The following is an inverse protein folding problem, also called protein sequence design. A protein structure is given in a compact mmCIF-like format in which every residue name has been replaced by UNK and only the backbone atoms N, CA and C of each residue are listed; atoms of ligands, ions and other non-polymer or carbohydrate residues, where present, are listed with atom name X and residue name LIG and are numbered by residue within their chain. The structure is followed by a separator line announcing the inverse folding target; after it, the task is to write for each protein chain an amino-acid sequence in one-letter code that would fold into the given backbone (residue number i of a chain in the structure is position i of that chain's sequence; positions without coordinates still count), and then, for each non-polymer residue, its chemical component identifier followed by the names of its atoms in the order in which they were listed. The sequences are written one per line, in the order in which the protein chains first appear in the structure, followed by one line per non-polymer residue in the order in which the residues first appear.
data_IF_615012386725
#
_entry.id   IF_615012386725
#
_cell.length_a   1.000
_cell.length_b   1.000
_cell.length_c   1.000
_cell.angle_alpha   90.00
_cell.angle_beta   90.00
_cell.angle_gamma   90.00
#
_symmetry.space_group_name_H-M   'P 1'
#
loop_
_entity.id
_entity.type
_entity.pdbx_description
1 polymer ?
#
# COMPACT_ATOMS: atom_id res chain seq x y z
N UNK A 1 -0.74 14.48 -12.38
CA UNK A 1 -2.29 14.60 -13.42
C UNK A 1 -1.61 14.21 -15.12
N UNK A 2 -0.49 13.51 -15.53
CA UNK A 2 -0.38 12.89 -16.28
C UNK A 2 -1.19 12.04 -17.36
N UNK A 3 -1.63 11.09 -16.43
CA UNK A 3 -2.80 10.47 -16.97
C UNK A 3 -4.55 10.37 -17.34
N UNK A 4 -4.40 11.64 -17.19
CA UNK A 4 -6.28 12.08 -17.50
C UNK A 4 -5.48 13.75 -17.96
N UNK A 5 -6.71 13.77 -19.43
CA UNK A 5 -7.17 14.58 -20.03
C UNK A 5 -7.06 16.30 -19.51
N UNK A 6 -5.91 16.67 -19.72
CA UNK A 6 -6.43 17.98 -18.82
C UNK A 6 -7.45 18.89 -19.31
N UNK A 7 -8.13 18.97 -20.17
CA UNK A 7 -9.62 19.90 -20.57
C UNK A 7 -10.01 19.03 -19.49
N UNK A 8 -10.45 18.01 -19.42
CA UNK A 8 -11.09 17.04 -18.45
C UNK A 8 -10.77 17.49 -17.09
N UNK A 9 -9.73 17.96 -16.86
CA UNK A 9 -9.95 18.01 -15.52
C UNK A 9 -9.61 19.80 -15.02
N UNK A 10 -10.03 20.37 -16.02
CA UNK A 10 -10.38 21.77 -15.92
C UNK A 10 -12.03 22.10 -15.19
N UNK A 11 -12.43 21.18 -15.23
CA UNK A 11 -14.12 20.95 -14.49
C UNK A 11 -13.91 20.60 -13.50
N UNK A 12 -12.80 20.43 -12.47
CA UNK A 12 -12.82 19.26 -11.35
C UNK A 12 -11.62 20.24 -10.60
N UNK A 13 -12.20 20.09 -9.01
CA UNK A 13 -11.04 20.46 -8.19
C UNK A 13 -11.00 18.63 -7.12
N UNK A 14 -9.87 18.25 -7.55
CA UNK A 14 -9.59 16.64 -6.84
C UNK A 14 -8.56 17.36 -5.74
N UNK A 15 -9.38 17.26 -4.58
CA UNK A 15 -8.53 16.92 -3.41
C UNK A 15 -8.00 16.02 -2.87
N UNK A 16 -6.47 15.70 -1.93
CA UNK A 16 -6.50 14.27 -1.74
C UNK A 16 -6.44 14.70 -0.15
N UNK A 17 -7.05 13.40 0.49
CA UNK A 17 -6.62 12.57 2.41
C UNK A 17 -7.32 13.82 2.79
N UNK A 18 -6.62 14.70 3.17
CA UNK A 18 -7.14 16.30 4.14
C UNK A 18 -8.28 17.05 3.16
N UNK A 19 -9.46 16.88 3.57
CA UNK A 19 -10.37 17.81 3.62
C UNK A 19 -10.03 19.35 3.65
N UNK A 20 -10.10 20.01 2.72
CA UNK A 20 -10.50 21.86 3.16
C UNK A 20 -8.57 21.94 2.92
N UNK A 21 -7.79 20.97 2.77
CA UNK A 21 -6.42 21.59 2.52
C UNK A 21 -6.12 22.67 1.56
N UNK A 22 -6.94 22.59 0.74
CA UNK A 22 -6.86 24.52 0.13
C UNK A 22 -8.70 24.25 -0.46
N UNK A 23 -8.95 25.69 -0.61
CA UNK A 23 -10.13 25.88 -1.11
C UNK A 23 -10.66 25.83 -1.52
N UNK A 24 -12.11 25.27 -1.23
CA UNK A 24 -12.95 24.80 -2.49
C UNK A 24 -13.30 25.84 -3.30
N UNK A 25 -13.05 25.28 -4.73
CA UNK A 25 -13.93 25.75 -6.45
C UNK A 25 -15.89 26.34 -6.33
N UNK A 26 -16.02 27.23 -6.22
CA UNK A 26 -17.40 27.63 -6.23
C UNK A 26 -17.71 26.98 -7.94
N UNK A 27 -16.62 27.33 -9.09
CA UNK A 27 -17.10 27.23 -10.16
C UNK A 27 -16.68 25.44 -10.72
N UNK A 28 -16.19 24.63 -9.98
CA UNK A 28 -15.37 23.17 -10.44
C UNK A 28 -16.54 22.49 -9.07
N UNK A 29 -16.76 21.02 -9.64
CA UNK A 29 -16.76 19.61 -8.86
C UNK A 29 -16.08 19.56 -8.25
N UNK A 30 -16.30 19.89 -7.02
CA UNK A 30 -15.04 19.53 -5.50
C UNK A 30 -15.13 17.85 -5.48
N UNK A 31 -13.98 17.29 -5.46
CA UNK A 31 -13.70 16.02 -5.58
C UNK A 31 -12.54 15.75 -4.20
N UNK A 32 -13.46 14.81 -3.25
CA UNK A 32 -12.41 14.17 -1.97
C UNK A 32 -11.76 12.84 -2.63
N UNK A 33 -10.76 12.62 -3.11
CA UNK A 33 -9.95 11.33 -3.17
C UNK A 33 -9.49 11.03 -1.71
N UNK A 34 -10.27 10.34 -1.07
CA UNK A 34 -9.88 9.67 0.56
C UNK A 34 -8.28 8.73 0.24
N UNK A 35 -7.36 8.81 0.91
CA UNK A 35 -5.87 8.24 1.07
C UNK A 35 -5.93 7.77 2.56
N UNK A 36 -6.09 7.82 3.39
CA UNK A 36 -6.04 8.12 4.59
C UNK A 36 -7.27 7.10 5.49
N UNK A 37 -6.50 6.73 6.54
CA UNK A 37 -7.82 6.11 7.37
C UNK A 37 -8.38 6.82 8.11
N UNK A 38 -9.96 6.11 8.30
CA UNK A 38 -10.94 7.13 8.96
C UNK A 38 -10.88 7.42 10.24
N UNK A 39 -9.93 6.81 10.86
CA UNK A 39 -9.80 7.26 12.51
C UNK A 39 -8.55 8.36 12.88
N UNK A 40 -8.09 8.95 11.72
CA UNK A 40 -7.09 10.12 11.86
C UNK A 40 -7.82 11.38 12.73
N UNK A 41 -7.38 11.58 13.84
CA UNK A 41 -8.11 12.60 14.45
C UNK A 41 -8.73 14.03 13.77
N UNK A 42 -7.96 14.62 12.93
CA UNK A 42 -7.97 15.70 11.62
C UNK A 42 -9.51 15.28 10.84
N UNK A 43 -9.23 13.58 10.58
CA UNK A 43 -10.87 13.05 9.87
C UNK A 43 -11.76 13.07 10.45
N UNK A 44 -11.70 12.94 12.07
CA UNK A 44 -12.42 12.01 12.88
C UNK A 44 -13.73 13.52 13.01
N UNK A 45 -12.94 14.57 13.16
CA UNK A 45 -13.01 15.93 13.53
C UNK A 45 -14.28 16.56 12.32
N UNK A 46 -13.88 16.58 10.93
CA UNK A 46 -14.08 17.03 9.72
C UNK A 46 -15.51 15.97 9.44
N UNK A 47 -15.00 14.63 9.59
CA UNK A 47 -16.11 13.73 8.42
C UNK A 47 -17.81 13.85 9.76
N UNK A 48 -17.08 14.20 11.02
CA UNK A 48 -18.11 13.83 12.54
C UNK A 48 -19.49 14.65 11.87
N UNK A 49 -18.87 16.33 11.63
CA UNK A 49 -20.34 17.34 10.78
C UNK A 49 -20.36 16.65 10.03
N UNK A 50 -21.49 16.48 9.89
CA UNK A 50 -22.85 16.24 8.44
C UNK A 50 -22.86 17.52 7.00
N UNK A 51 -22.66 18.52 7.89
CA UNK A 51 -22.84 19.83 7.19
C UNK A 51 -21.48 20.31 6.04
N UNK A 52 -20.76 19.14 6.82
CA UNK A 52 -19.00 19.16 5.94
C UNK A 52 -19.39 18.24 4.79
N UNK A 53 -20.05 17.36 4.60
CA UNK A 53 -20.17 16.09 3.69
C UNK A 53 -21.22 16.96 2.54
N UNK A 54 -21.85 18.02 2.74
CA UNK A 54 -22.49 18.96 1.54
C UNK A 54 -21.28 19.80 0.46
N UNK A 55 -19.99 19.99 1.28
CA UNK A 55 -19.04 20.41 0.68
C UNK A 55 -18.55 20.47 0.10
N UNK A 56 -18.53 18.68 -0.45
CA UNK A 56 -18.20 17.77 -1.33
C UNK A 56 -18.81 17.57 -2.88
N UNK A 57 -18.92 17.75 -3.52
CA UNK A 57 -19.71 17.15 -4.51
C UNK A 57 -19.88 15.50 -5.02
N UNK A 58 -18.53 14.91 -4.55
CA UNK A 58 -18.03 13.32 -4.46
C UNK A 58 -16.74 13.30 -3.77
N UNK A 59 -16.88 11.73 -3.42
CA UNK A 59 -15.77 10.93 -2.47
C UNK A 59 -15.18 9.75 -3.24
N UNK A 60 -14.22 9.97 -3.45
CA UNK A 60 -13.23 9.01 -4.35
C UNK A 60 -12.63 7.76 -3.16
N UNK A 61 -12.77 6.79 -2.98
CA UNK A 61 -11.96 6.15 -2.29
C UNK A 61 -11.00 4.91 -2.87
N UNK A 62 -9.87 4.34 -1.84
CA UNK A 62 -8.51 4.00 -2.87
C UNK A 62 -8.80 2.11 -2.70
N UNK A 63 -9.72 1.85 -1.70
CA UNK A 63 -10.50 0.51 -1.53
C UNK A 63 -12.02 0.54 -1.20
N UNK A 64 -12.96 -0.62 -1.15
CA UNK A 64 -14.06 -0.88 -0.69
C UNK A 64 -13.39 -1.03 1.30
N UNK A 65 -12.64 -1.30 1.71
CA UNK A 65 -12.44 -1.49 2.54
C UNK A 65 -12.17 0.17 3.51
N UNK A 66 -11.76 0.45 2.65
CA UNK A 66 -11.83 2.63 3.43
C UNK A 66 -12.84 2.90 3.10
N UNK A 67 -13.64 2.53 2.10
CA UNK A 67 -15.07 3.24 2.17
C UNK A 67 -16.12 2.89 2.61
N UNK A 68 -15.64 1.53 3.08
CA UNK A 68 -16.88 1.32 4.25
C UNK A 68 -16.81 1.61 5.30
N UNK A 69 -15.49 1.42 6.37
CA UNK A 69 -15.19 2.30 7.26
C UNK A 69 -15.31 3.61 7.09
N UNK A 70 -15.61 4.58 6.44
CA UNK A 70 -15.93 5.66 6.35
C UNK A 70 -17.87 5.88 6.16
N UNK A 71 -18.24 4.71 5.72
CA UNK A 71 -19.31 4.76 5.33
C UNK A 71 -20.47 4.44 6.75
N UNK A 72 -19.36 3.64 7.54
CA UNK A 72 -20.09 2.53 8.92
C UNK A 72 -19.89 3.86 9.95
N UNK A 73 -19.13 4.86 9.77
CA UNK A 73 -18.32 5.40 11.29
C UNK A 73 -19.04 6.52 10.46
N UNK A 74 -19.21 7.55 9.40
CA UNK A 74 -19.73 8.77 9.45
C UNK A 74 -20.77 8.61 8.67
N UNK A 75 -21.11 7.56 7.92
CA UNK A 75 -22.49 8.24 6.88
C UNK A 75 -22.26 8.46 6.27
N UNK A 76 -21.29 8.75 4.86
CA UNK A 76 -21.19 9.05 3.39
C UNK A 76 -22.12 8.37 2.83
N UNK A 77 -22.46 9.35 2.32
CA UNK A 77 -23.79 9.49 1.12
C UNK A 77 -22.68 7.84 0.02
N UNK A 78 -23.76 7.15 -0.39
CA UNK A 78 -23.51 6.07 -1.14
C UNK A 78 -23.50 6.43 -2.45
N UNK A 79 -24.83 7.47 -2.98
CA UNK A 79 -24.81 8.19 -4.04
C UNK A 79 -23.82 9.02 -4.53
N UNK A 80 -23.06 9.70 -3.52
CA UNK A 80 -21.67 10.56 -4.22
C UNK A 80 -20.32 9.70 -3.89
N UNK A 81 -20.57 8.54 -3.71
CA UNK A 81 -19.11 7.96 -3.69
C UNK A 81 -19.02 6.96 -4.32
N UNK A 82 -17.94 6.18 -4.34
CA UNK A 82 -17.13 5.82 -5.44
C UNK A 82 -15.45 5.21 -4.67
N UNK A 83 -15.38 4.14 -5.49
CA UNK A 83 -13.98 2.99 -4.92
C UNK A 83 -12.67 3.12 -6.79
N UNK A 84 -11.94 3.90 -6.23
CA UNK A 84 -11.04 3.84 -7.71
C UNK A 84 -9.84 3.79 -7.15
N UNK A 85 -9.32 2.13 -7.23
CA UNK A 85 -8.43 1.67 -6.66
C UNK A 85 -7.05 2.37 -7.04
N UNK A 86 -5.80 2.28 -6.43
CA UNK A 86 -4.37 2.95 -6.30
C UNK A 86 -3.49 2.42 -7.73
N UNK A 87 -3.22 3.20 -8.30
CA UNK A 87 -2.17 2.50 -9.50
C UNK A 87 -0.55 1.87 -9.18
N UNK A 88 0.25 1.87 -9.67
CA UNK A 88 1.57 1.33 -9.85
C UNK A 88 1.94 1.51 -11.26
N UNK A 89 3.62 1.57 -11.96
CA UNK A 89 3.64 1.36 -13.09
C UNK A 89 4.02 -0.06 -12.94
N UNK A 90 3.99 -0.71 -14.35
CA UNK A 90 4.36 -2.04 -14.96
C UNK A 90 5.92 -2.74 -15.03
N UNK A 91 5.95 -3.47 -14.67
CA UNK A 91 7.14 -4.21 -14.64
C UNK A 91 7.40 -5.61 -15.54
N UNK A 92 8.44 -5.57 -16.17
CA UNK A 92 8.72 -6.37 -17.18
C UNK A 92 8.71 -7.62 -16.57
N UNK A 93 8.35 -8.54 -17.11
CA UNK A 93 8.15 -10.14 -16.99
C UNK A 93 9.29 -10.52 -15.93
N UNK A 94 9.12 -10.93 -14.88
CA UNK A 94 10.16 -11.71 -13.80
C UNK A 94 10.72 -12.92 -14.15
N UNK A 95 11.82 -13.34 -14.39
CA UNK A 95 12.36 -14.08 -14.72
C UNK A 95 12.98 -15.06 -13.31
N UNK A 96 12.26 -16.17 -13.16
CA UNK A 96 12.85 -17.16 -11.69
C UNK A 96 13.87 -17.86 -11.68
N UNK A 97 14.60 -17.16 -11.28
CA UNK A 97 16.29 -18.37 -11.32
C UNK A 97 16.59 -18.31 -9.68
N UNK A 98 16.34 -19.93 -9.52
CA UNK A 98 17.02 -20.16 -8.04
C UNK A 98 18.47 -19.41 -8.28
N UNK A 99 18.61 -18.84 -6.56
CA UNK A 99 19.78 -18.57 -6.09
C UNK A 99 20.46 -19.36 -4.94
N UNK A 100 21.46 -18.75 -4.71
CA UNK A 100 21.93 -19.75 -3.13
C UNK A 100 21.63 -19.13 -2.24
N UNK A 101 20.79 -17.65 -2.26
CA UNK A 101 20.34 -17.47 -0.97
C UNK A 101 18.30 -16.73 -1.11
N UNK A 102 17.69 -17.05 -0.98
CA UNK A 102 16.61 -16.32 -0.90
C UNK A 102 16.21 -15.43 -0.33
N UNK A 103 16.30 -14.24 -1.38
CA UNK A 103 16.36 -12.82 -0.93
C UNK A 103 14.39 -12.02 -0.52
N UNK A 104 15.13 -11.59 0.53
CA UNK A 104 13.80 -10.56 1.30
C UNK A 104 13.56 -9.40 1.07
N UNK A 105 12.99 -8.18 1.49
CA UNK A 105 12.97 -7.19 1.45
C UNK A 105 11.62 -6.65 1.93
N UNK A 106 11.96 -5.49 2.61
CA UNK A 106 11.04 -4.70 3.62
C UNK A 106 10.67 -3.36 3.22
N UNK A 107 10.12 -2.76 2.51
CA UNK A 107 10.13 -1.07 2.20
C UNK A 107 8.85 -0.73 2.16
N UNK A 108 9.04 0.04 3.80
CA UNK A 108 7.88 0.21 4.20
C UNK A 108 8.62 1.47 6.04
N UNK A 109 7.31 2.14 6.10
CA UNK A 109 7.66 2.69 7.44
C UNK A 109 7.99 1.68 8.76
N UNK A 110 8.57 2.25 9.66
CA UNK A 110 9.00 1.18 10.61
C UNK A 110 7.93 0.88 11.77
N UNK A 111 7.14 1.66 11.88
CA UNK A 111 5.61 1.51 12.52
C UNK A 111 4.44 0.72 12.05
N UNK A 112 4.92 -0.01 10.54
CA UNK A 112 4.05 -0.66 9.75
C UNK A 112 4.84 -1.93 10.09
N UNK A 113 4.61 -2.89 11.45
CA UNK A 113 5.04 -4.03 11.83
C UNK A 113 7.24 -4.87 11.47
N UNK A 114 7.73 -3.22 11.52
CA UNK A 114 9.32 -3.42 11.45
C UNK A 114 9.91 -4.29 12.55
N UNK A 115 9.44 -3.71 13.49
CA UNK A 115 9.46 -4.84 14.65
C UNK A 115 9.17 -5.71 14.89
N UNK A 116 8.01 -6.56 14.22
CA UNK A 116 7.86 -7.74 13.80
C UNK A 116 8.73 -8.86 13.44
N UNK A 117 9.03 -7.94 12.06
CA UNK A 117 10.09 -8.89 11.24
C UNK A 117 10.76 -8.99 11.64
N UNK A 118 12.01 -8.19 12.06
CA UNK A 118 12.81 -8.40 13.18
C UNK A 118 13.09 -9.03 14.19
N UNK A 119 12.11 -9.38 14.67
CA UNK A 119 11.81 -10.64 15.96
C UNK A 119 11.98 -11.73 14.97
N UNK A 120 11.18 -12.00 14.06
CA UNK A 120 10.84 -12.95 12.86
C UNK A 120 11.97 -13.62 12.72
N UNK A 121 13.22 -12.77 11.82
CA UNK A 121 14.42 -12.81 11.69
C UNK A 121 15.28 -13.57 12.34
N UNK A 122 15.44 -13.37 13.68
CA UNK A 122 16.00 -13.64 14.69
C UNK A 122 15.24 -15.10 15.04
N UNK A 123 14.23 -15.72 14.73
CA UNK A 123 13.78 -17.00 14.62
C UNK A 123 13.50 -17.99 13.62
N UNK A 124 14.05 -17.17 12.30
CA UNK A 124 14.16 -18.11 10.75
C UNK A 124 15.32 -19.28 11.10
N UNK A 125 15.17 -20.32 10.84
CA UNK A 125 15.94 -21.41 11.02
C UNK A 125 16.74 -21.51 9.03
N UNK A 126 16.20 -21.33 8.31
CA UNK A 126 16.63 -21.58 7.40
C UNK A 126 17.75 -20.42 7.02
N UNK A 127 19.08 -20.57 6.50
CA UNK A 127 20.14 -19.94 6.69
C UNK A 127 20.78 -19.49 5.47
N UNK A 128 19.74 -20.14 4.31
CA UNK A 128 20.10 -19.31 3.08
C UNK A 128 18.96 -18.05 3.10
N UNK A 129 18.30 -17.02 3.85
CA UNK A 129 17.94 -16.02 3.86
C UNK A 129 18.73 -15.13 4.12
N UNK A 130 17.87 -14.18 3.64
CA UNK A 130 19.10 -12.43 3.53
C UNK A 130 17.68 -11.10 3.24
N UNK A 131 17.36 -10.49 4.35
CA UNK A 131 16.46 -9.43 4.55
C UNK A 131 17.57 -7.76 4.17
N UNK A 132 16.67 -7.45 3.45
CA UNK A 132 17.38 -5.89 2.67
C UNK A 132 16.14 -5.28 3.39
N UNK A 133 16.55 -3.85 4.31
CA UNK A 133 15.33 -3.29 4.65
C UNK A 133 15.46 -1.83 4.24
N UNK A 134 14.68 -1.12 3.58
CA UNK A 134 14.23 0.09 3.37
C UNK A 134 13.14 0.49 3.92
N UNK A 135 13.85 0.92 5.18
CA UNK A 135 12.73 1.66 6.28
C UNK A 135 13.69 3.53 6.77
N UNK A 136 12.32 3.64 6.95
CA UNK A 136 13.04 5.35 7.67
C UNK A 136 11.77 5.86 7.33
N UNK A 137 11.75 6.68 8.22
CA UNK A 137 10.51 7.96 8.54
C UNK A 137 10.53 9.30 7.19
N UNK A 138 11.65 9.60 7.08
CA UNK A 138 12.07 10.46 5.57
C UNK A 138 11.09 10.23 4.63
N UNK A 139 10.55 9.53 4.66
CA UNK A 139 9.61 8.92 3.14
C UNK A 139 8.36 10.04 3.89
N UNK A 140 8.66 10.69 4.68
CA UNK A 140 7.52 11.76 4.55
C UNK A 140 8.16 13.45 4.62
N UNK A 141 9.24 13.34 4.07
CA UNK A 141 10.28 14.24 3.80
C UNK A 141 11.08 14.40 5.34
N UNK A 142 12.01 15.29 5.32
CA UNK A 142 13.17 15.54 5.90
C UNK A 142 12.59 16.60 7.50
N UNK A 143 11.86 16.99 7.65
CA UNK A 143 11.00 18.04 8.43
C UNK A 143 10.16 16.72 9.60
N UNK A 144 9.93 15.98 8.79
CA UNK A 144 8.50 15.22 9.41
C UNK A 144 9.88 13.88 10.43
N UNK A 145 11.30 13.64 9.53
CA UNK A 145 12.15 12.69 9.83
C UNK A 145 12.59 13.44 11.00
N UNK A 146 12.67 14.48 10.94
CA UNK A 146 14.02 15.74 11.95
C UNK A 146 13.19 15.45 13.32
N UNK A 147 11.58 15.01 13.31
CA UNK A 147 10.83 15.37 14.43
C UNK A 147 10.63 14.08 15.30
N UNK A 148 10.33 12.51 14.22
CA UNK A 148 10.17 11.17 14.15
C UNK A 148 10.83 10.21 14.19
N UNK A 149 12.10 10.61 13.77
CA UNK A 149 12.86 8.94 13.23
C UNK A 149 13.64 8.77 14.81
N UNK A 150 13.97 9.76 15.53
CA UNK A 150 14.82 9.16 16.81
C UNK A 150 14.01 8.47 17.50
N UNK A 151 12.81 8.05 17.98
CA UNK A 151 12.09 6.81 18.29
C UNK A 151 12.11 5.46 17.46
N UNK A 152 12.48 5.87 16.68
CA UNK A 152 13.07 4.37 16.16
C UNK A 152 14.43 3.87 16.02
N UNK A 153 15.17 4.73 16.68
CA UNK A 153 16.62 4.19 16.36
C UNK A 153 17.11 3.20 17.19
N UNK A 154 16.51 2.49 18.32
CA UNK A 154 16.51 1.14 18.68
C UNK A 154 16.57 0.42 17.71
N UNK A 155 15.12 0.31 16.89
CA UNK A 155 14.91 -0.75 15.64
C UNK A 155 15.80 -0.81 14.74
N UNK A 156 16.22 0.32 14.15
CA UNK A 156 17.32 0.50 13.12
C UNK A 156 18.45 -0.41 13.61
N UNK A 157 19.10 0.26 14.84
CA UNK A 157 20.42 -0.87 15.30
C UNK A 157 20.16 -2.32 15.86
N UNK A 158 19.03 -2.51 15.92
CA UNK A 158 18.30 -3.91 16.21
C UNK A 158 18.27 -4.35 14.84
N UNK A 159 17.92 -3.82 13.63
CA UNK A 159 18.36 -4.24 12.54
C UNK A 159 19.92 -4.55 11.66
N UNK A 160 20.37 -3.44 12.28
CA UNK A 160 22.10 -3.75 11.87
C UNK A 160 22.95 -4.58 12.23
N UNK A 161 22.34 -5.27 14.09
CA UNK A 161 23.29 -6.09 14.45
C UNK A 161 22.57 -7.67 14.59
N UNK A 162 21.63 -7.83 13.45
CA UNK A 162 21.56 -9.54 12.63
C UNK A 162 21.46 -9.51 11.64
N UNK A 163 22.45 -10.78 11.76
CA UNK A 163 23.06 -10.95 10.84
C UNK A 163 22.91 -11.64 9.15
N UNK A 164 22.12 -12.00 9.66
CA UNK A 164 20.69 -11.79 8.20
C UNK A 164 20.17 -10.87 7.56
N UNK A 165 20.08 -9.48 8.06
CA UNK A 165 19.20 -8.51 7.78
C UNK A 165 20.73 -7.14 7.40
N UNK A 166 20.15 -6.73 6.21
CA UNK A 166 20.90 -5.51 5.87
C UNK A 166 20.18 -4.26 5.88
N UNK A 167 20.14 -3.33 7.17
CA UNK A 167 19.48 -1.92 7.03
C UNK A 167 20.42 -0.98 5.80
N UNK A 168 19.42 -0.57 4.85
CA UNK A 168 19.73 0.27 3.99
C UNK A 168 19.09 1.96 4.89
N UNK A 169 17.86 1.74 4.85
CA UNK A 169 17.18 2.93 5.64
C UNK A 169 16.11 3.27 4.50
N UNK A 170 16.37 4.89 4.26
CA UNK A 170 16.47 5.71 3.33
C UNK A 170 16.55 5.59 1.57
N UNK A 171 15.89 5.20 0.84
CA UNK A 171 16.10 5.55 -0.95
C UNK A 171 14.78 6.19 -1.00
N UNK A 172 14.92 6.09 -2.37
CA UNK A 172 14.04 7.38 -3.35
C UNK A 172 13.18 5.78 -3.80
N UNK A 173 11.73 6.32 -4.09
CA UNK A 173 10.70 5.20 -4.69
C UNK A 173 11.42 4.48 -5.82
N UNK A 174 11.84 5.46 -6.64
CA UNK A 174 12.22 5.36 -8.31
C UNK A 174 13.57 4.29 -8.23
N UNK A 175 14.46 4.43 -7.05
CA UNK A 175 15.49 3.49 -6.37
C UNK A 175 15.25 1.72 -6.25
N UNK A 176 14.68 1.91 -5.29
CA UNK A 176 13.78 0.77 -4.89
C UNK A 176 12.96 -0.21 -5.95
N UNK A 177 11.89 0.70 -6.70
CA UNK A 177 11.25 -0.25 -8.30
C UNK A 177 12.21 -0.62 -8.80
N UNK A 178 13.61 -0.27 -9.27
CA UNK A 178 14.67 -0.31 -10.14
C UNK A 178 15.22 -1.90 -9.46
N UNK A 179 14.98 -2.17 -8.36
CA UNK A 179 16.21 -3.01 -7.41
C UNK A 179 14.96 -4.53 -7.08
N UNK A 180 13.32 -3.87 -6.72
CA UNK A 180 12.31 -5.00 -6.69
C UNK A 180 12.11 -6.29 -7.49
N UNK A 181 12.91 -6.33 -8.52
CA UNK A 181 12.66 -7.86 -9.18
C UNK A 181 14.19 -8.53 -8.60
N UNK A 182 15.18 -7.79 -8.23
CA UNK A 182 16.36 -8.63 -7.68
C UNK A 182 15.71 -9.69 -5.96
N UNK A 183 14.61 -9.00 -5.54
CA UNK A 183 14.22 -9.99 -4.41
C UNK A 183 12.83 -11.24 -4.70
N UNK A 184 12.77 -11.92 -3.67
CA UNK A 184 12.05 -13.36 -3.70
C UNK A 184 10.97 -13.00 -2.86
N UNK A 185 10.78 -12.59 -1.94
CA UNK A 185 9.83 -12.44 -1.01
C UNK A 185 9.57 -11.19 -0.67
N UNK A 186 8.84 -10.43 -0.67
CA UNK A 186 8.18 -9.30 0.58
C UNK A 186 7.66 -9.74 1.65
N UNK A 187 7.96 -9.46 2.32
CA UNK A 187 7.71 -9.35 3.71
C UNK A 187 7.29 -8.58 4.31
N UNK A 188 5.64 -8.67 4.82
CA UNK A 188 4.80 -7.24 5.22
C UNK A 188 4.10 -7.09 6.57
N UNK A 189 4.97 -7.71 7.92
CA UNK A 189 3.57 -8.40 9.00
C UNK A 189 3.01 -6.63 9.23
N UNK A 190 2.39 -6.36 8.49
CA UNK A 190 1.64 -5.09 9.53
C UNK A 190 1.09 -4.81 9.92
N UNK A 191 1.03 -4.35 10.98
CA UNK A 191 0.50 -4.30 12.39
C UNK A 191 -0.52 -2.71 12.06
N UNK A 192 -0.46 -2.19 11.18
CA UNK A 192 -1.14 -0.65 10.87
C UNK A 192 -2.40 -1.33 9.81
N UNK A 193 -3.71 -0.54 10.20
CA UNK A 193 -4.39 -0.61 9.07
C UNK A 193 -4.64 0.02 7.49
N UNK A 194 -4.08 -0.33 7.05
CA UNK A 194 -3.81 -0.50 5.48
C UNK A 194 -5.17 -0.32 4.63
N UNK A 195 -5.02 1.29 3.95
CA UNK A 195 -6.23 1.73 3.28
C UNK A 195 -6.42 1.08 1.56
N UNK A 196 -4.58 1.30 1.20
CA UNK A 196 -4.70 0.08 0.01
C UNK A 196 -3.63 -0.96 -0.08
N UNK A 197 -1.72 0.21 0.46
CA UNK A 197 -0.86 -0.55 0.63
C UNK A 197 -0.09 -0.67 -0.66
N UNK A 198 0.36 0.31 -1.41
CA UNK A 198 1.03 0.69 -2.59
C UNK A 198 2.09 -0.31 -2.75
N UNK A 199 3.32 -0.53 -1.50
CA UNK A 199 4.54 -0.96 -1.41
C UNK A 199 3.96 -2.44 -2.03
N UNK A 200 2.83 -3.09 -1.11
CA UNK A 200 2.45 -4.33 -2.01
C UNK A 200 2.02 -4.92 -3.05
N UNK A 201 1.16 -3.46 -3.55
CA UNK A 201 0.84 -3.40 -5.02
C UNK A 201 1.72 -3.63 -5.86
N UNK A 202 3.14 -2.74 -5.67
CA UNK A 202 4.22 -2.48 -5.97
C UNK A 202 5.23 -3.83 -5.76
N UNK A 203 4.87 -4.95 -5.02
CA UNK A 203 6.16 -5.94 -4.76
C UNK A 203 5.15 -6.93 -5.83
N UNK A 204 3.97 -7.36 -5.52
CA UNK A 204 3.23 -8.07 -6.41
C UNK A 204 3.15 -8.11 -7.68
N UNK A 205 3.35 -6.84 -8.12
CA UNK A 205 3.45 -6.21 -9.53
C UNK A 205 4.84 -6.87 -10.29
N UNK A 206 5.68 -6.28 -9.46
CA UNK A 206 7.72 -7.00 -9.48
C UNK A 206 7.44 -8.23 -9.69
N UNK A 207 6.72 -9.18 -8.92
CA UNK A 207 6.69 -10.83 -9.28
C UNK A 207 7.03 -11.16 -7.68
N UNK A 208 7.13 -10.67 -6.99
CA UNK A 208 7.65 -11.37 -5.47
C UNK A 208 6.20 -12.05 -5.36
N UNK A 209 6.90 -13.29 -4.30
CA UNK A 209 6.24 -13.80 -3.32
C UNK A 209 5.67 -12.94 -2.32
N UNK A 210 4.94 -13.15 -1.68
CA UNK A 210 4.15 -12.19 -0.27
C UNK A 210 4.33 -13.10 0.68
N UNK A 211 4.40 -12.36 1.95
CA UNK A 211 4.11 -13.17 3.74
C UNK A 211 3.65 -11.73 3.59
N UNK A 212 2.30 -11.70 4.26
CA UNK A 212 1.23 -10.06 5.18
C UNK A 212 0.43 -10.68 6.21
N UNK A 213 -0.03 -9.77 6.91
CA UNK A 213 -0.95 -9.83 7.55
C UNK A 213 -2.68 -9.93 6.79
N UNK A 214 -3.61 -9.95 7.58
CA UNK A 214 -4.94 -10.13 6.62
C UNK A 214 -5.64 -8.68 7.56
N UNK A 215 -4.32 -7.86 7.80
CA UNK A 215 -5.05 -6.43 8.53
C UNK A 215 -5.40 -5.23 7.44
N UNK A 216 -6.19 -4.64 7.76
CA UNK A 216 -7.00 -3.83 7.20
C UNK A 216 -7.32 -3.74 5.57
N UNK A 217 -7.11 -2.94 4.70
CA UNK A 217 -7.30 -3.22 3.06
C UNK A 217 -6.71 -4.68 2.65
N UNK A 218 -5.68 -4.92 3.53
CA UNK A 218 -4.57 -6.48 2.52
C UNK A 218 -4.92 -7.10 1.99
N UNK A 219 -5.89 -7.93 2.38
CA UNK A 219 -7.20 -9.02 1.88
C UNK A 219 -7.49 -8.45 0.59
N UNK A 220 -7.92 -7.07 0.76
CA UNK A 220 -8.98 -6.92 -0.64
C UNK A 220 -7.33 -6.25 -1.64
N UNK A 221 -6.50 -6.16 -0.87
CA UNK A 221 -5.49 -5.61 -2.16
C UNK A 221 -4.40 -6.24 -2.49
N UNK A 222 -4.16 -7.23 -1.75
CA UNK A 222 -3.37 -8.53 -2.33
C UNK A 222 -4.18 -9.84 -2.57
N UNK A 223 -5.40 -9.80 -2.31
CA UNK A 223 -6.43 -10.96 -2.72
C UNK A 223 -5.91 -12.46 -2.50
N UNK A 224 -5.87 -13.38 -2.83
CA UNK A 224 -5.58 -14.75 -2.66
C UNK A 224 -4.00 -15.20 -2.93
N UNK A 225 -3.18 -13.95 -3.67
CA UNK A 225 -1.95 -14.58 -4.05
C UNK A 225 -0.71 -14.54 -2.81
N UNK A 226 -0.67 -13.67 -1.65
CA UNK A 226 0.48 -13.78 -0.33
C UNK A 226 -0.09 -15.00 0.49
N UNK A 227 0.84 -16.06 1.20
CA UNK A 227 0.30 -16.55 2.29
C UNK A 227 -0.01 -15.45 3.39
N UNK A 228 -0.97 -15.65 4.10
CA UNK A 228 -1.98 -14.80 4.85
C UNK A 228 -0.87 -15.36 6.52
N UNK A 229 -0.98 -14.47 7.42
CA UNK A 229 -0.85 -14.25 8.43
C UNK A 229 -1.65 -13.94 9.64
N UNK A 230 -2.79 -14.29 10.00
CA UNK A 230 -3.34 -13.93 10.79
C UNK A 230 -2.87 -12.57 11.65
N UNK A 231 -3.50 -11.94 11.55
CA UNK A 231 -3.17 -10.47 12.83
C UNK A 231 -3.95 -10.82 14.10
N UNK A 232 -2.97 -10.54 14.94
CA UNK A 232 -2.88 -10.67 16.36
C UNK A 232 -2.05 -9.42 17.14
N UNK A 233 -2.19 -8.78 18.08
CA UNK A 233 -1.68 -7.71 18.75
C UNK A 233 -0.66 -8.53 20.14
N UNK A 234 -0.70 -9.90 19.86
CA UNK A 234 1.02 -10.46 20.38
C UNK A 234 2.17 -10.47 19.36
N UNK A 235 2.44 -9.34 19.12
CA UNK A 235 3.54 -9.23 18.56
C UNK A 235 4.88 -10.33 18.13
N UNK A 236 4.77 -10.59 19.86
CA UNK A 236 6.00 -11.94 19.58
C UNK A 236 5.56 -13.17 19.02
N UNK A 237 4.43 -13.67 19.49
CA UNK A 237 3.17 -14.52 18.57
C UNK A 237 3.46 -14.39 16.86
N UNK A 238 3.11 -13.15 16.43
CA UNK A 238 3.12 -12.65 15.28
C UNK A 238 4.08 -13.34 14.30
N UNK A 239 5.59 -12.53 15.52
CA UNK A 239 6.73 -12.78 14.57
C UNK A 239 7.33 -14.39 14.53
N UNK A 240 7.02 -15.21 15.52
CA UNK A 240 6.65 -16.73 15.26
C UNK A 240 6.60 -17.04 13.96
N UNK A 241 4.78 -16.54 13.71
CA UNK A 241 4.02 -16.89 12.41
C UNK A 241 4.88 -16.66 11.30
N UNK A 242 5.60 -15.50 11.55
CA UNK A 242 6.05 -15.19 10.51
C UNK A 242 7.29 -15.72 10.23
N UNK A 243 7.93 -15.93 11.24
CA UNK A 243 9.61 -16.94 10.56
C UNK A 243 9.01 -18.53 10.42
N UNK A 244 7.67 -18.73 11.25
CA UNK A 244 7.61 -19.99 10.06
C UNK A 244 7.18 -20.06 8.86
N UNK A 245 6.62 -19.18 8.73
CA UNK A 245 5.90 -18.77 6.91
C UNK A 245 6.94 -18.05 6.47
N UNK A 246 7.96 -17.84 7.00
CA UNK A 246 9.74 -17.38 5.80
C UNK A 246 9.88 -19.27 5.37
N UNK A 247 10.32 -19.47 6.39
CA UNK A 247 10.83 -20.84 6.35
C UNK A 247 10.50 -21.83 5.38
N UNK A 248 9.36 -22.14 5.39
CA UNK A 248 7.74 -22.45 4.67
C UNK A 248 8.18 -22.08 3.15
N UNK A 249 7.75 -20.63 2.92
CA UNK A 249 7.76 -20.13 1.24
C UNK A 249 9.59 -20.64 1.08
N UNK A 250 10.38 -20.92 1.92
CA UNK A 250 11.57 -20.59 1.23
C UNK A 250 11.77 -22.02 0.54
N UNK A 251 11.17 -22.77 1.48
CA UNK A 251 11.22 -24.39 1.06
C UNK A 251 10.73 -24.91 0.08
N UNK A 252 9.92 -24.14 -0.77
CA UNK A 252 8.93 -24.34 -2.18
C UNK A 252 9.52 -23.33 -2.94
N UNK A 253 9.28 -21.44 -2.32
CA UNK A 253 9.47 -21.24 -3.65
C UNK A 253 10.37 -21.26 -5.10
N UNK A 254 10.61 -22.11 -5.33
CA UNK A 254 11.15 -22.41 -6.88
C UNK A 254 10.96 -23.82 -6.89
N UNK A 255 9.72 -24.54 -6.38
CA UNK A 255 9.62 -26.26 -6.48
C UNK A 255 8.44 -25.88 -7.20
N UNK A 256 8.32 -26.90 -8.53
CA UNK A 256 7.16 -27.31 -9.07
C UNK A 256 6.27 -26.28 -9.54
N UNK A 257 5.28 -26.12 -9.62
CA UNK A 257 4.18 -24.92 -10.15
C UNK A 257 4.49 -23.51 -9.65
N UNK A 258 5.63 -23.42 -8.59
CA UNK A 258 4.80 -21.94 -7.94
C UNK A 258 5.62 -20.90 -8.51
N UNK A 259 7.07 -20.88 -8.92
CA UNK A 259 7.08 -20.16 -10.21
C UNK A 259 6.05 -19.63 -11.30
N UNK A 260 5.45 -20.33 -12.12
CA UNK A 260 4.07 -20.13 -13.14
C UNK A 260 2.58 -19.65 -12.25
N UNK A 261 2.73 -19.44 -10.84
CA UNK A 261 2.06 -19.18 -10.26
C UNK A 261 2.39 -17.85 -9.95
N UNK A 262 3.60 -17.21 -10.22
CA UNK A 262 4.07 -15.75 -9.43
C UNK A 262 3.96 -15.11 -10.55
N UNK A 263 4.48 -15.76 -11.96
CA UNK A 263 3.89 -15.15 -12.87
C UNK A 263 2.77 -14.97 -13.56
N UNK A 264 1.39 -15.80 -13.77
CA UNK A 264 0.39 -15.30 -13.03
C UNK A 264 -0.27 -14.20 -12.26
N UNK A 265 -0.06 -14.39 -11.07
CA UNK A 265 0.11 -13.21 -10.33
C UNK A 265 0.81 -11.90 -10.48
N UNK A 266 1.97 -12.16 -11.19
CA UNK A 266 2.92 -10.61 -12.10
C UNK A 266 2.27 -10.11 -13.11
N UNK A 267 1.28 -10.96 -13.68
CA UNK A 267 0.64 -10.63 -14.62
C UNK A 267 -1.04 -10.10 -14.59
N UNK A 268 -1.63 -10.58 -13.55
CA UNK A 268 -2.69 -10.00 -13.05
C UNK A 268 -2.33 -8.52 -12.34
N UNK A 269 -1.39 -8.19 -11.68
CA UNK A 269 -1.37 -6.93 -11.28
C UNK A 269 -0.58 -5.94 -11.96
N UNK A 270 -0.09 -6.22 -13.38
CA UNK A 270 0.47 -5.41 -14.37
C UNK A 270 -0.51 -5.16 -14.93
N UNK A 271 -1.75 -6.11 -15.24
CA UNK A 271 -3.04 -5.28 -15.63
C UNK A 271 -3.78 -4.40 -14.97
N UNK A 272 -3.97 -5.39 -13.69
CA UNK A 272 -5.71 -4.70 -12.70
C UNK A 272 -4.96 -3.12 -11.67
N UNK A 273 -3.70 -3.29 -11.48
CA UNK A 273 -3.59 -1.99 -10.92
C UNK A 273 -2.54 -1.35 -11.52
N UNK A 274 -2.35 -1.10 -13.23
CA UNK A 274 -1.52 -0.34 -14.07
C UNK A 274 -2.82 0.83 -14.16
N UNK A 275 -1.64 1.84 -14.38
CA UNK A 275 -1.92 3.73 -14.89
C UNK A 275 -3.25 3.46 -16.09
N UNK A 276 -2.47 2.50 -17.11
CA UNK A 276 -3.68 2.49 -18.21
C UNK A 276 -4.93 2.41 -17.47
N UNK A 277 -5.47 1.38 -16.83
CA UNK A 277 -6.34 1.45 -16.54
C UNK A 277 -7.47 1.94 -15.40
N UNK A 278 -6.54 2.40 -14.63
CA UNK A 278 -7.09 3.87 -13.82
C UNK A 278 -7.00 5.08 -14.24
N UNK A 279 -6.56 5.11 -15.25
CA UNK A 279 -6.73 6.16 -16.41
C UNK A 279 -8.18 6.42 -17.28
N UNK A 280 -8.43 5.40 -17.46
CA UNK A 280 -9.85 5.02 -18.20
C UNK A 280 -10.86 5.16 -17.10
N UNK A 281 -10.31 4.10 -16.18
CA UNK A 281 -11.96 4.31 -14.63
C UNK A 281 -11.51 5.96 -14.29
N UNK A 282 -11.00 6.50 -13.89
CA UNK A 282 -10.70 7.87 -14.06
C UNK A 282 -11.32 8.69 -15.08
N UNK A 283 -11.02 8.89 -16.14
CA UNK A 283 -11.84 9.00 -17.66
C UNK A 283 -13.30 9.08 -17.75
N UNK A 284 -13.76 7.90 -17.34
CA UNK A 284 -15.18 7.55 -17.75
C UNK A 284 -15.85 7.99 -16.21
N UNK A 285 -15.25 8.20 -14.92
CA UNK A 285 -15.92 8.24 -14.05
C UNK A 285 -16.17 10.08 -13.85
N UNK A 286 -15.06 10.98 -13.99
CA UNK A 286 -15.26 12.26 -14.89
C UNK A 286 -15.97 12.68 -15.36
N UNK A 287 -16.33 12.05 -16.85
CA UNK A 287 -17.02 12.27 -18.11
C UNK A 287 -18.56 11.71 -17.33
N UNK A 288 -18.67 11.02 -16.70
CA UNK A 288 -20.27 10.79 -15.93
C UNK A 288 -20.54 11.87 -14.75
N UNK A 289 -19.43 12.03 -14.57
CA UNK A 289 -20.45 13.19 -13.38
C UNK A 289 -20.23 14.91 -14.25
N UNK A 290 -19.43 14.96 -15.03
CA UNK A 290 -19.93 16.17 -15.82
C UNK A 290 -20.84 15.99 -16.61
N UNK A 291 -21.24 15.05 -17.06
CA UNK A 291 -22.79 15.10 -18.10
C UNK A 291 -23.93 14.93 -16.50
N UNK A 292 -24.11 14.36 -16.06
CA UNK A 292 -24.87 14.54 -14.79
C UNK A 292 -24.87 15.94 -14.34
N UNK A 293 -23.70 16.79 -14.31
CA UNK A 293 -23.66 18.43 -13.44
C UNK A 293 -24.45 19.35 -14.95
N UNK A 294 -24.47 19.33 -16.22
CA UNK A 294 -24.57 19.61 -17.28
C UNK A 294 -26.55 19.78 -17.28
N UNK A 295 -26.75 18.25 -16.79
CA UNK A 295 -28.29 18.16 -16.72
C UNK A 295 -28.86 18.87 -16.02
N UNK A 296 -28.40 19.30 -15.04
CA UNK A 296 -28.83 19.95 -13.78
C UNK A 296 -29.32 21.10 -14.06
N UNK A 297 -28.01 21.99 -14.98
CA UNK A 297 -27.90 23.48 -15.17
C UNK A 297 -28.78 23.72 -16.38
#
# INVERSE_FOLDING_TARGET
YKYVDNSLLDNFLITTSVPEKIPLSKDKINILWQQNSYDQPNLIDWFSNKDNHKKYDFYVFNSHWCYEKFRMRFKIPCHKSTVIKNAVERFPEKIFIRKNKVKLIYHSTPWRGLNVLLGAMQLVKNKDVELDVYSSTQIYGDQFKKHNDDQYKGLYEQAKALPNVNYIGYVSNEEIRKKLQEYDLYCFPSIWEETSCISAIEALTAGLHMITTNYGALFETCSEWPVYVNYTKDYKYLAKLFAFSIDEVCNYLYKGTVPDFLKRQQAFYNDFYSWDRRKSEWSQFLQGLLNEHRSKL
#
